data_IF_022164094744
#
_entry.id   IF_022164094744
#
_cell.length_a   1.000
_cell.length_b   1.000
_cell.length_c   1.000
_cell.angle_alpha   90.00
_cell.angle_beta   90.00
_cell.angle_gamma   90.00
#
_symmetry.space_group_name_H-M   'P 1'
#
loop_
_entity.id
_entity.type
_entity.pdbx_description
1 polymer ?
#
# COMPACT_ATOMS: atom_id res chain seq x y z
N UNK A 1 -12.65 3.46 -3.22
CA UNK A 1 -11.48 3.59 -2.01
C UNK A 1 -12.16 2.87 -0.68
N UNK A 2 -11.44 2.31 0.11
CA UNK A 2 -11.54 1.41 1.21
C UNK A 2 -10.67 2.01 2.18
N UNK A 3 -11.29 1.88 3.81
CA UNK A 3 -10.37 1.96 4.33
C UNK A 3 -10.04 1.06 5.78
N UNK A 4 -9.56 1.00 6.38
CA UNK A 4 -9.44 0.45 7.93
C UNK A 4 -8.70 0.90 8.64
N UNK A 5 -9.08 1.21 10.01
CA UNK A 5 -8.38 1.92 11.14
C UNK A 5 -8.04 0.87 12.60
N UNK A 6 -6.94 1.31 12.79
CA UNK A 6 -5.95 0.83 13.67
C UNK A 6 -5.69 1.56 14.77
N UNK A 7 -6.68 1.06 16.01
CA UNK A 7 -6.14 2.10 17.42
C UNK A 7 -5.20 1.10 18.47
N UNK A 8 -4.62 1.70 18.88
CA UNK A 8 -3.44 1.34 19.90
C UNK A 8 -4.21 0.92 21.19
N UNK A 9 -3.65 -0.36 21.75
CA UNK A 9 -3.67 -0.69 23.18
C UNK A 9 -3.64 0.16 24.44
N UNK A 10 -2.90 1.00 23.96
CA UNK A 10 -2.22 1.45 25.11
C UNK A 10 -2.44 3.30 25.16
N UNK A 11 -1.97 3.78 24.30
CA UNK A 11 -2.84 5.36 24.29
C UNK A 11 -4.20 5.99 23.69
N UNK A 12 -4.54 5.00 23.18
CA UNK A 12 -5.71 5.31 22.19
C UNK A 12 -5.43 6.06 21.24
N UNK A 13 -4.36 5.96 20.53
CA UNK A 13 -3.86 6.55 19.33
C UNK A 13 -4.40 5.94 17.75
N UNK A 14 -4.98 6.51 17.15
CA UNK A 14 -6.06 6.03 16.11
C UNK A 14 -5.41 6.54 14.58
N UNK A 15 -4.99 5.07 14.23
CA UNK A 15 -4.44 5.63 12.44
C UNK A 15 -4.77 4.58 11.67
N UNK A 16 -5.51 5.21 10.34
CA UNK A 16 -6.20 5.11 8.95
C UNK A 16 -5.68 4.79 8.13
N UNK A 17 -6.23 3.49 7.73
CA UNK A 17 -4.97 3.15 6.24
C UNK A 17 -6.21 3.28 5.16
N UNK A 18 -5.77 4.01 3.72
CA UNK A 18 -6.51 4.38 2.98
C UNK A 18 -6.15 3.24 1.40
N UNK A 19 -7.03 2.77 0.93
CA UNK A 19 -6.39 2.00 -0.58
C UNK A 19 -7.67 1.78 -1.29
N UNK A 20 -6.92 1.13 -2.22
CA UNK A 20 -8.35 0.29 -3.30
C UNK A 20 -8.89 -0.60 -2.00
N UNK A 21 -10.09 -1.50 -1.85
CA UNK A 21 -10.54 -3.02 -1.28
C UNK A 21 -9.69 -3.65 -1.21
N UNK A 22 -9.19 -4.31 -2.14
CA UNK A 22 -7.74 -5.67 -2.01
C UNK A 22 -6.89 -5.59 -1.65
N UNK A 23 -6.36 -4.45 -1.75
CA UNK A 23 -5.68 -3.84 -1.33
C UNK A 23 -5.46 -3.20 0.43
N UNK A 24 -6.66 -3.25 0.39
CA UNK A 24 -6.66 -3.13 2.11
C UNK A 24 -7.04 -3.86 2.87
N UNK A 25 -7.70 -4.78 2.49
CA UNK A 25 -7.64 -6.22 2.70
C UNK A 25 -6.68 -7.06 3.01
N UNK A 26 -5.75 -7.00 2.39
CA UNK A 26 -4.70 -7.69 1.89
C UNK A 26 -3.53 -6.97 3.30
N UNK A 27 -3.36 -6.13 3.73
CA UNK A 27 -2.78 -5.37 4.73
C UNK A 27 -2.90 -5.21 6.08
N UNK A 28 -4.78 -5.25 6.09
CA UNK A 28 -5.35 -5.73 7.42
C UNK A 28 -5.36 -7.39 8.18
N UNK A 29 -4.81 -7.91 6.95
CA UNK A 29 -4.21 -9.43 7.43
C UNK A 29 -2.82 -9.17 7.85
N UNK A 30 -2.25 -8.63 6.94
CA UNK A 30 -0.44 -8.51 7.22
C UNK A 30 -0.22 -7.87 8.48
N UNK A 31 -1.17 -6.54 8.86
CA UNK A 31 -0.90 -5.39 10.11
C UNK A 31 -1.76 -6.59 11.43
N UNK A 32 -3.12 -7.29 11.53
CA UNK A 32 -3.15 -7.64 12.53
C UNK A 32 -2.39 -9.30 12.95
N UNK A 33 -1.85 -9.60 12.08
CA UNK A 33 -0.62 -10.24 12.45
C UNK A 33 0.86 -10.26 12.98
N UNK A 34 1.50 -9.16 12.58
CA UNK A 34 2.72 -8.20 12.96
C UNK A 34 2.62 -7.35 13.94
N UNK A 35 0.97 -7.03 14.15
CA UNK A 35 1.18 -5.68 15.19
C UNK A 35 0.11 -5.67 16.00
N UNK A 36 -0.35 -7.61 16.04
CA UNK A 36 -1.28 -7.87 16.92
C UNK A 36 -1.15 -7.09 18.39
N UNK A 37 0.19 -7.25 18.73
CA UNK A 37 0.41 -6.93 20.24
C UNK A 37 -0.02 -5.31 20.63
N UNK A 38 -0.25 -4.91 19.85
CA UNK A 38 -0.34 -3.13 20.07
C UNK A 38 -1.27 -2.59 19.62
N UNK A 39 -2.46 -3.81 19.14
CA UNK A 39 -3.50 -2.84 18.68
C UNK A 39 -4.85 -3.59 19.47
N UNK A 40 -5.49 -2.47 19.70
CA UNK A 40 -7.18 -2.63 20.50
C UNK A 40 -7.47 -3.59 19.71
N UNK A 41 -8.89 -3.97 20.33
CA UNK A 41 -9.65 -5.27 19.74
C UNK A 41 -10.49 -4.37 18.85
N UNK A 42 -10.89 -2.97 19.16
CA UNK A 42 -11.45 -2.10 18.20
C UNK A 42 -10.87 -1.76 16.59
N UNK A 43 -9.78 -2.79 16.26
CA UNK A 43 -9.01 -2.19 15.10
C UNK A 43 -9.59 -3.16 13.96
N UNK A 44 -10.03 -2.64 12.61
CA UNK A 44 -10.84 -3.43 11.59
C UNK A 44 -10.03 -4.64 11.73
N UNK A 45 -10.86 -6.16 11.23
CA UNK A 45 -10.64 -7.06 10.80
C UNK A 45 -11.06 -7.54 9.07
N UNK A 46 -12.44 -6.24 8.86
CA UNK A 46 -12.26 -6.35 7.22
C UNK A 46 -12.60 -4.90 6.43
N UNK A 47 -12.30 -4.45 5.46
CA UNK A 47 -12.29 -2.99 4.74
C UNK A 47 -13.39 -2.73 4.81
N UNK A 48 -13.64 -1.07 5.58
CA UNK A 48 -14.75 -0.54 5.35
C UNK A 48 -15.09 0.52 4.14
N UNK A 49 -16.17 1.01 3.41
CA UNK A 49 -16.05 2.06 2.30
C UNK A 49 -15.45 3.33 2.99
N UNK A 50 -14.58 3.83 2.35
CA UNK A 50 -13.97 5.44 3.06
C UNK A 50 -15.77 6.16 2.53
N UNK A 51 -15.91 7.32 2.93
CA UNK A 51 -16.54 8.33 3.00
C UNK A 51 -16.28 9.45 3.29
N UNK A 52 -15.70 10.68 1.81
CA UNK A 52 -15.14 11.48 2.48
C UNK A 52 -15.74 12.87 3.00
N UNK A 53 -17.30 12.39 2.97
CA UNK A 53 -18.11 13.18 3.95
C UNK A 53 -18.16 13.35 5.15
N UNK A 54 -17.87 11.99 5.81
CA UNK A 54 -18.23 11.83 7.04
C UNK A 54 -17.09 12.12 7.93
N UNK A 55 -17.22 13.49 9.15
CA UNK A 55 -16.59 13.93 9.95
C UNK A 55 -15.48 12.98 10.41
N UNK A 56 -15.94 11.60 10.66
CA UNK A 56 -14.80 10.40 11.66
C UNK A 56 -14.30 10.14 10.12
N UNK A 57 -14.21 10.48 9.47
CA UNK A 57 -12.87 9.74 8.15
C UNK A 57 -12.09 10.57 7.79
N UNK A 58 -10.61 10.02 7.73
CA UNK A 58 -9.47 10.87 7.67
C UNK A 58 -9.59 11.89 6.77
N UNK A 59 -8.88 13.33 6.94
CA UNK A 59 -8.34 14.38 6.24
C UNK A 59 -7.40 14.00 5.46
N UNK A 60 -6.86 15.01 4.58
CA UNK A 60 -5.76 14.96 3.59
C UNK A 60 -4.25 15.86 4.75
N UNK A 61 -4.83 16.32 5.58
CA UNK A 61 -3.83 16.95 6.21
C UNK A 61 -3.16 16.10 7.93
N UNK A 62 -4.01 14.58 7.84
CA UNK A 62 -3.77 13.68 8.80
C UNK A 62 -2.93 13.12 7.99
N UNK A 63 -2.64 12.82 7.02
CA UNK A 63 -1.17 11.97 6.38
C UNK A 63 -0.08 11.87 7.17
N UNK A 64 0.61 10.40 6.87
CA UNK A 64 1.49 10.69 7.72
C UNK A 64 2.83 9.90 6.94
N UNK A 65 2.14 9.47 6.52
CA UNK A 65 3.02 8.53 5.18
C UNK A 65 2.27 7.89 3.97
N UNK A 66 2.22 8.04 2.75
CA UNK A 66 2.34 7.60 1.62
C UNK A 66 3.40 6.14 1.46
N UNK A 67 2.40 5.20 0.72
CA UNK A 67 3.63 3.76 0.22
C UNK A 67 3.04 4.16 -1.71
N UNK A 68 4.59 2.77 -1.80
CA UNK A 68 4.16 2.43 -3.31
C UNK A 68 3.45 3.49 -4.13
N UNK A 69 4.05 4.79 -4.65
CA UNK A 69 4.07 5.91 -5.69
C UNK A 69 2.91 5.82 -5.12
N UNK A 70 2.22 6.58 -3.68
CA UNK A 70 1.12 6.92 -3.20
C UNK A 70 -0.39 6.64 -3.23
N UNK A 71 -0.28 5.28 -3.96
CA UNK A 71 -1.18 4.42 -4.36
C UNK A 71 -2.22 3.88 -1.99
N UNK A 72 -0.96 3.57 -1.61
CA UNK A 72 -1.43 3.95 0.24
C UNK A 72 -1.22 4.86 0.90
N UNK A 73 -1.92 5.65 1.56
CA UNK A 73 -1.80 6.42 2.70
C UNK A 73 -2.56 5.61 4.17
N UNK A 74 -1.22 6.02 5.23
CA UNK A 74 -1.74 5.88 6.63
C UNK A 74 -1.77 7.10 7.11
N UNK A 75 -3.04 7.60 7.94
CA UNK A 75 -3.47 8.87 8.41
C UNK A 75 -3.36 8.65 9.94
N UNK A 76 -3.04 9.96 10.86
CA UNK A 76 -3.21 9.62 11.87
C UNK A 76 -4.43 10.96 12.07
N UNK A 77 -5.36 10.42 13.73
CA UNK A 77 -6.33 11.33 13.96
C UNK A 77 -5.63 12.33 14.77
N UNK A 78 -6.12 13.38 14.68
CA UNK A 78 -5.47 14.80 15.75
C UNK A 78 -4.54 15.38 15.07
N UNK A 79 -3.74 14.48 13.51
CA UNK A 79 -2.71 15.03 12.96
C UNK A 79 -2.76 16.42 11.77
N UNK A 80 -2.29 17.55 12.25
CA UNK A 80 -2.58 18.99 11.39
C UNK A 80 -1.37 18.97 10.54
N UNK A 81 -1.09 18.54 9.43
CA UNK A 81 0.34 19.21 8.41
C UNK A 81 -0.20 20.32 7.51
N UNK A 82 0.04 21.26 7.87
CA UNK A 82 -0.26 22.69 7.52
C UNK A 82 0.51 22.69 6.15
N UNK A 83 1.51 21.72 6.02
CA UNK A 83 2.38 21.73 4.24
C UNK A 83 1.05 21.14 3.11
N UNK A 84 -0.15 20.71 3.45
CA UNK A 84 -1.10 20.10 2.92
C UNK A 84 -1.56 21.03 1.74
N UNK A 85 -1.70 21.97 2.34
CA UNK A 85 -2.54 23.29 1.53
C UNK A 85 -1.61 24.48 1.16
N UNK A 86 0.17 23.89 1.66
CA UNK A 86 0.77 24.97 0.66
C UNK A 86 0.92 25.12 -0.27
N UNK A 87 1.12 26.83 -0.82
CA UNK A 87 1.23 26.98 -2.58
C UNK A 87 2.41 26.59 -3.03
N UNK A 88 3.46 25.45 -1.80
CA UNK A 88 5.07 25.70 -2.86
C UNK A 88 4.52 24.20 -1.82
N UNK A 89 4.68 23.42 -2.02
CA UNK A 89 4.39 21.67 -1.32
C UNK A 89 6.13 21.40 -1.29
N UNK A 90 6.55 21.39 -2.40
CA UNK A 90 8.34 20.64 -2.33
C UNK A 90 9.01 21.79 -1.17
N UNK A 91 8.74 22.94 -1.02
CA UNK A 91 9.74 23.82 0.08
C UNK A 91 9.27 23.98 1.57
N UNK A 92 7.79 23.88 1.69
CA UNK A 92 7.27 23.56 3.56
C UNK A 92 7.45 22.00 3.48
N UNK A 93 8.06 22.31 4.91
CA UNK A 93 8.47 21.35 6.03
C UNK A 93 7.03 20.86 6.16
N UNK A 94 7.00 19.36 6.38
CA UNK A 94 5.76 19.04 7.06
C UNK A 94 5.96 18.96 8.61
N UNK A 95 4.67 19.34 9.19
CA UNK A 95 4.61 19.43 10.61
C UNK A 95 4.92 18.65 11.37
N UNK A 96 5.65 18.69 12.63
CA UNK A 96 6.04 17.57 13.46
C UNK A 96 4.71 16.86 14.09
N UNK A 97 5.04 15.57 14.11
CA UNK A 97 4.18 14.53 14.66
C UNK A 97 3.71 15.09 16.14
N UNK A 98 2.34 15.03 16.50
CA UNK A 98 1.98 15.24 17.82
C UNK A 98 2.61 14.71 19.06
N UNK A 99 2.94 15.07 20.07
CA UNK A 99 3.54 14.22 21.20
C UNK A 99 1.87 13.37 21.97
N UNK A 100 2.68 12.42 22.31
CA UNK A 100 1.78 10.97 23.20
C UNK A 100 1.38 10.42 22.12
N UNK A 101 1.48 9.98 20.97
CA UNK A 101 1.37 8.93 19.80
C UNK A 101 1.62 7.99 20.15
N UNK A 102 1.34 6.75 19.75
CA UNK A 102 1.81 5.29 20.26
C UNK A 102 2.90 5.06 18.59
N UNK A 103 4.30 5.47 18.79
CA UNK A 103 5.28 5.19 18.28
C UNK A 103 5.64 4.14 17.85
N UNK A 104 5.19 3.12 18.86
CA UNK A 104 5.52 1.71 18.64
C UNK A 104 4.89 1.12 17.72
N UNK A 105 3.24 1.80 17.83
CA UNK A 105 2.17 1.02 16.70
C UNK A 105 3.11 1.64 15.32
N UNK A 106 2.91 2.92 15.34
CA UNK A 106 3.42 3.66 14.05
C UNK A 106 4.62 3.20 13.41
N UNK A 107 5.87 2.65 14.02
CA UNK A 107 6.94 1.79 13.94
C UNK A 107 6.52 0.56 12.84
N UNK A 108 5.72 -0.14 13.90
CA UNK A 108 4.71 -1.28 13.25
C UNK A 108 3.95 -1.54 11.89
N UNK A 109 3.15 -0.55 12.28
CA UNK A 109 2.24 -0.17 10.78
C UNK A 109 3.36 0.18 9.64
N UNK A 110 4.29 1.20 9.65
CA UNK A 110 5.36 1.85 8.58
C UNK A 110 6.08 0.91 8.05
N UNK A 111 6.93 -0.02 9.26
CA UNK A 111 7.28 -1.42 8.26
C UNK A 111 6.47 -2.46 7.57
N UNK A 112 5.36 -2.61 8.34
CA UNK A 112 4.56 -3.70 7.80
C UNK A 112 3.75 -3.26 6.77
N UNK A 113 3.23 -2.52 6.20
CA UNK A 113 2.83 -1.76 4.94
C UNK A 113 4.15 -1.63 4.13
N UNK A 114 5.15 -0.91 4.41
CA UNK A 114 6.50 -0.82 3.63
C UNK A 114 7.01 -1.93 2.93
N UNK A 115 6.55 -3.09 3.50
CA UNK A 115 7.11 -4.67 3.22
C UNK A 115 5.76 -5.57 2.81
N UNK A 116 4.49 -5.33 2.83
CA UNK A 116 3.46 -5.82 2.63
C UNK A 116 2.79 -5.25 1.48
N UNK A 117 2.60 -3.98 1.21
CA UNK A 117 1.72 -3.15 0.16
C UNK A 117 2.40 -3.90 -1.21
N UNK A 118 1.53 -4.18 -2.08
CA UNK A 118 1.67 -5.26 -2.95
C UNK A 118 2.89 -4.60 -4.52
N UNK A 119 3.35 -5.06 -4.74
CA UNK A 119 4.33 -4.75 -5.76
C UNK A 119 3.91 -5.24 -7.01
N UNK A 120 3.70 -4.16 -8.01
CA UNK A 120 3.60 -4.51 -9.10
C UNK A 120 4.40 -5.29 -9.50
N UNK A 121 5.11 -6.29 -9.82
CA UNK A 121 5.81 -6.85 -10.27
C UNK A 121 5.42 -7.11 -11.67
N UNK A 122 6.10 -5.71 -12.66
CA UNK A 122 5.07 -5.34 -14.00
C UNK A 122 5.79 -7.05 -14.61
N UNK A 123 4.53 -7.19 -15.27
CA UNK A 123 4.70 -8.97 -15.14
C UNK A 123 5.77 -9.54 -16.19
N UNK A 124 6.34 -10.19 -14.82
CA UNK A 124 7.70 -11.45 -15.98
C UNK A 124 6.14 -11.86 -16.67
N UNK A 125 6.57 -11.70 -17.96
CA UNK A 125 5.59 -12.10 -18.88
C UNK A 125 6.47 -13.75 -18.82
N UNK A 126 6.33 -14.59 -18.33
CA UNK A 126 7.29 -15.92 -18.78
C UNK A 126 6.69 -16.26 -19.77
N UNK A 127 6.98 -15.80 -20.92
CA UNK A 127 6.95 -16.51 -22.15
C UNK A 127 7.23 -17.78 -21.56
N UNK A 128 7.09 -18.77 -21.21
CA UNK A 128 7.36 -19.96 -21.74
C UNK A 128 7.65 -20.28 -23.05
N UNK A 129 8.47 -19.84 -23.74
CA UNK A 129 8.55 -20.04 -25.48
C UNK A 129 8.34 -21.57 -25.38
N UNK A 130 7.19 -22.14 -26.25
CA UNK A 130 7.22 -23.84 -26.15
C UNK A 130 8.26 -24.20 -26.88
N UNK A 131 9.27 -24.95 -26.69
CA UNK A 131 10.35 -25.72 -27.31
C UNK A 131 10.63 -25.95 -28.58
N UNK A 132 9.49 -25.86 -29.03
CA UNK A 132 9.11 -26.49 -30.54
C UNK A 132 9.15 -25.43 -31.64
N UNK A 133 9.10 -24.07 -30.98
CA UNK A 133 9.16 -23.23 -31.96
C UNK A 133 10.61 -23.00 -32.95
N UNK A 134 11.53 -23.19 -32.18
CA UNK A 134 12.78 -23.52 -32.61
C UNK A 134 12.90 -24.53 -33.90
N UNK A 135 12.73 -26.03 -33.56
CA UNK A 135 12.81 -26.64 -34.72
C UNK A 135 11.37 -26.84 -35.66
N UNK A 136 10.60 -26.15 -35.74
CA UNK A 136 9.62 -25.71 -36.56
C UNK A 136 10.53 -24.96 -37.61
N UNK A 137 11.06 -23.75 -37.44
CA UNK A 137 11.43 -22.45 -38.16
C UNK A 137 13.24 -23.08 -38.78
N UNK A 138 13.90 -24.31 -37.61
CA UNK A 138 14.70 -25.00 -38.53
C UNK A 138 14.52 -25.88 -39.82
N UNK A 139 13.69 -26.49 -39.71
CA UNK A 139 13.53 -27.48 -40.23
C UNK A 139 12.70 -27.17 -41.91
N UNK A 140 11.97 -25.58 -41.79
CA UNK A 140 11.34 -25.09 -42.77
C UNK A 140 12.50 -24.34 -43.35
N UNK A 141 13.40 -23.57 -42.86
CA UNK A 141 14.28 -23.04 -43.79
C UNK A 141 15.26 -24.12 -44.30
N UNK A 142 15.52 -25.45 -43.55
CA UNK A 142 16.21 -26.69 -44.61
C UNK A 142 15.38 -26.81 -45.50
N UNK A 143 14.29 -27.08 -45.67
CA UNK A 143 13.11 -27.24 -46.98
C UNK A 143 13.20 -26.64 -47.81
N UNK A 144 13.41 -25.56 -47.27
CA UNK A 144 13.56 -24.36 -48.67
C UNK A 144 15.20 -24.26 -49.43
N UNK A 145 16.21 -24.23 -48.44
CA UNK A 145 17.25 -24.42 -48.95
C UNK A 145 17.39 -25.95 -50.08
N UNK A 146 16.82 -27.00 -49.39
CA UNK A 146 16.91 -28.58 -50.38
C UNK A 146 16.27 -27.67 -51.84
N UNK A 147 15.20 -27.01 -51.55
CA UNK A 147 14.06 -27.14 -52.49
C UNK A 147 14.35 -25.87 -53.71
N UNK A 148 14.92 -24.85 -53.34
CA UNK A 148 15.66 -23.71 -53.83
C UNK A 148 16.90 -23.68 -54.42
N UNK A 149 17.85 -24.96 -54.24
CA UNK A 149 19.22 -24.90 -54.55
C UNK A 149 19.20 -26.05 -55.55
#
# INVERSE_FOLDING_TARGET
MAEATFSSNGTGTTFHLLSDNTTVASLISSVNTNCSSHLASSSSKSPSPFNASDPGDPQPQQAVQYYRSSSVVLTLDGYNNSATFSSSPNTTADSPLPSGIDTTLLDCLNYTIGQAAPLIDGASSRYTSPPCIGFVSFIWILWLLVHYA
#
